data_IF_397804417398
#
_entry.id   IF_397804417398
#
_cell.length_a   1.000
_cell.length_b   1.000
_cell.length_c   1.000
_cell.angle_alpha   90.00
_cell.angle_beta   90.00
_cell.angle_gamma   90.00
#
_symmetry.space_group_name_H-M   'P 1'
#
loop_
_entity.id
_entity.type
_entity.pdbx_description
1 polymer ?
#
# COMPACT_ATOMS: atom_id res chain seq x y z
N UNK A 1 19.17 -19.31 -5.19
CA UNK A 1 18.79 -18.63 -4.99
C UNK A 1 18.35 -17.79 -5.18
N UNK A 2 18.19 -17.46 -4.81
CA UNK A 2 18.12 -16.60 -4.76
C UNK A 2 16.99 -15.76 -5.16
N UNK A 3 16.74 -15.92 -5.25
CA UNK A 3 16.03 -15.30 -5.12
C UNK A 3 14.93 -14.48 -5.22
N UNK A 4 14.78 -14.51 -4.97
CA UNK A 4 13.77 -14.08 -4.75
C UNK A 4 13.60 -11.98 -4.66
N UNK A 5 14.18 -11.79 -5.81
CA UNK A 5 14.28 -10.41 -5.68
C UNK A 5 12.93 -9.68 -6.49
N UNK A 6 13.03 -11.32 -7.60
CA UNK A 6 11.88 -10.28 -9.14
C UNK A 6 10.91 -10.80 -8.29
N UNK A 7 10.14 -11.04 -6.96
CA UNK A 7 9.12 -11.98 -6.45
C UNK A 7 7.48 -10.69 -7.05
N UNK A 8 6.90 -11.30 -8.05
CA UNK A 8 6.21 -11.16 -7.91
C UNK A 8 4.71 -10.35 -6.68
N UNK A 9 4.14 -9.59 -6.72
CA UNK A 9 2.88 -9.08 -6.16
C UNK A 9 2.23 -10.36 -5.63
N UNK A 10 2.04 -10.54 -4.07
CA UNK A 10 1.05 -11.59 -4.19
C UNK A 10 -0.34 -11.61 -4.73
N UNK A 11 -1.17 -12.49 -4.90
CA UNK A 11 -2.77 -12.21 -5.31
C UNK A 11 -3.60 -11.38 -4.54
N UNK A 12 -4.32 -10.61 -4.93
CA UNK A 12 -5.30 -10.04 -3.67
C UNK A 12 -5.65 -11.15 -2.89
N UNK A 13 -6.59 -12.05 -3.66
CA UNK A 13 -7.19 -13.17 -2.71
C UNK A 13 -6.07 -13.88 -1.73
N UNK A 14 -4.99 -13.88 -2.02
CA UNK A 14 -4.16 -14.56 -1.00
C UNK A 14 -4.30 -13.48 0.01
N UNK A 15 -3.48 -11.90 -0.36
CA UNK A 15 -3.37 -11.56 0.65
C UNK A 15 -4.66 -11.21 1.92
N UNK A 16 -6.07 -10.93 0.81
CA UNK A 16 -7.56 -11.10 1.89
C UNK A 16 -7.19 -12.44 2.75
N UNK A 17 -7.35 -13.19 2.18
CA UNK A 17 -6.91 -14.45 2.98
C UNK A 17 -6.38 -14.97 4.02
N UNK A 18 -5.13 -14.83 3.78
CA UNK A 18 -3.91 -14.04 4.88
C UNK A 18 -4.45 -13.69 6.50
N UNK A 19 -4.97 -12.55 5.81
CA UNK A 19 -5.40 -11.18 6.57
C UNK A 19 -6.36 -11.55 7.99
N UNK A 20 -7.60 -12.28 6.97
CA UNK A 20 -8.72 -12.64 7.70
C UNK A 20 -8.30 -13.83 8.44
N UNK A 21 -6.92 -14.94 8.14
CA UNK A 21 -6.62 -16.01 8.87
C UNK A 21 -6.19 -15.22 10.24
N UNK A 22 -5.36 -14.39 10.55
CA UNK A 22 -4.74 -13.95 11.57
C UNK A 22 -6.05 -13.15 12.23
N UNK A 23 -6.97 -12.52 11.58
CA UNK A 23 -7.96 -11.98 12.71
C UNK A 23 -8.88 -13.16 13.21
N UNK A 24 -9.26 -14.13 12.68
CA UNK A 24 -9.97 -15.53 13.08
C UNK A 24 -9.16 -16.13 14.31
N UNK A 25 -7.84 -16.21 14.29
CA UNK A 25 -6.99 -16.92 14.81
C UNK A 25 -5.99 -16.04 15.74
N UNK A 26 -5.89 -14.90 15.12
CA UNK A 26 -4.87 -14.30 16.25
C UNK A 26 -5.15 -14.32 17.93
N UNK A 27 -6.55 -14.49 18.86
CA UNK A 27 -6.42 -15.20 19.73
C UNK A 27 -6.02 -16.52 20.14
N UNK A 28 -5.56 -17.38 19.32
CA UNK A 28 -5.39 -18.68 19.77
C UNK A 28 -3.58 -18.31 19.91
N UNK A 29 -2.63 -17.64 19.46
CA UNK A 29 -1.29 -17.42 19.97
C UNK A 29 -0.69 -16.55 20.83
N UNK A 30 0.20 -16.70 21.73
CA UNK A 30 0.58 -15.64 22.68
C UNK A 30 0.73 -14.27 22.17
N UNK A 31 0.99 -14.21 21.32
CA UNK A 31 0.88 -12.51 20.67
C UNK A 31 0.74 -12.37 19.51
N UNK A 32 -0.01 -11.15 19.20
CA UNK A 32 -0.15 -11.16 17.73
C UNK A 32 0.82 -11.10 16.74
N UNK A 33 2.71 -11.16 16.90
CA UNK A 33 3.52 -11.44 16.22
C UNK A 33 3.36 -12.63 15.83
N UNK A 34 3.46 -13.80 17.01
CA UNK A 34 3.25 -15.14 16.97
C UNK A 34 2.52 -16.02 15.85
N UNK A 35 1.33 -14.93 15.77
CA UNK A 35 -0.15 -15.72 14.93
C UNK A 35 0.73 -15.07 13.39
N UNK A 36 1.37 -14.00 13.39
CA UNK A 36 1.76 -13.26 12.21
C UNK A 36 2.83 -14.44 11.38
N UNK A 37 3.19 -14.61 12.68
CA UNK A 37 4.74 -15.58 11.80
C UNK A 37 4.44 -16.91 11.50
N UNK A 38 3.50 -17.63 12.35
CA UNK A 38 2.95 -18.83 12.12
C UNK A 38 2.03 -19.02 10.59
N UNK A 39 1.51 -18.02 10.58
CA UNK A 39 0.29 -17.64 9.57
C UNK A 39 0.97 -17.34 8.12
N UNK A 40 2.31 -16.66 8.43
CA UNK A 40 2.64 -16.12 7.31
C UNK A 40 3.45 -17.86 6.75
N UNK A 41 3.78 -18.24 7.36
CA UNK A 41 4.70 -19.50 7.06
C UNK A 41 3.88 -20.31 6.06
N UNK A 42 2.79 -20.34 6.49
CA UNK A 42 1.35 -21.05 6.06
C UNK A 42 1.08 -20.81 4.40
N UNK A 43 1.15 -19.46 4.19
CA UNK A 43 0.78 -18.83 2.76
C UNK A 43 2.11 -18.67 2.26
N UNK A 44 3.78 -19.04 2.74
CA UNK A 44 4.42 -18.65 2.22
C UNK A 44 5.33 -17.09 2.08
N UNK A 45 4.31 -16.37 2.87
CA UNK A 45 4.93 -15.07 2.66
C UNK A 45 5.83 -14.65 4.39
N UNK A 46 6.11 -13.86 4.08
CA UNK A 46 6.91 -12.80 5.24
C UNK A 46 6.18 -12.46 6.31
N UNK A 47 6.51 -13.05 7.64
CA UNK A 47 5.74 -11.91 8.98
C UNK A 47 5.67 -10.50 8.43
N UNK A 48 6.57 -9.50 8.35
CA UNK A 48 6.54 -8.05 8.22
C UNK A 48 5.33 -7.78 6.73
N UNK A 49 5.43 -8.62 5.56
CA UNK A 49 4.73 -8.56 4.56
C UNK A 49 3.04 -8.99 5.17
N UNK A 50 2.54 -9.79 5.70
CA UNK A 50 1.92 -9.81 6.29
C UNK A 50 1.38 -9.00 7.66
N UNK A 51 1.69 -8.40 8.43
CA UNK A 51 1.82 -7.42 9.22
C UNK A 51 1.19 -6.30 8.64
N UNK A 52 1.90 -5.92 7.26
CA UNK A 52 2.08 -4.79 6.62
C UNK A 52 0.29 -4.74 6.12
N UNK A 53 -0.02 -6.10 5.88
CA UNK A 53 -1.36 -6.43 4.75
C UNK A 53 -2.55 -5.84 5.99
N UNK A 54 -2.09 -6.31 7.22
CA UNK A 54 -2.76 -6.39 8.40
C UNK A 54 -3.47 -5.15 8.43
N UNK A 55 -2.15 -4.15 8.85
CA UNK A 55 -2.34 -2.85 9.17
C UNK A 55 -3.32 -2.11 8.29
N UNK A 56 -2.82 -2.03 6.85
CA UNK A 56 -3.20 -2.10 5.73
C UNK A 56 -5.07 -2.01 5.99
N UNK A 57 -5.61 -3.16 6.29
CA UNK A 57 -6.85 -3.54 6.33
C UNK A 57 -7.44 -2.70 7.14
N UNK A 58 -6.46 -2.87 8.58
CA UNK A 58 -7.27 -1.33 9.46
C UNK A 58 -7.56 -0.52 9.45
N UNK A 59 -6.46 0.18 8.62
CA UNK A 59 -6.49 1.43 8.18
C UNK A 59 -7.68 1.59 6.88
N UNK A 60 -7.35 0.97 6.23
CA UNK A 60 -9.10 0.47 5.10
C UNK A 60 -10.23 0.95 5.89
N UNK A 61 -10.36 0.03 7.24
CA UNK A 61 -11.30 -0.22 8.01
C UNK A 61 -11.48 1.25 9.70
N UNK A 62 -10.78 2.10 9.52
CA UNK A 62 -10.48 3.11 10.42
C UNK A 62 -9.89 2.98 11.66
N UNK A 63 -9.69 1.35 11.40
CA UNK A 63 -9.04 1.16 13.14
C UNK A 63 -7.87 1.70 13.02
N UNK A 64 -7.09 1.89 12.25
CA UNK A 64 -5.88 2.11 12.87
C UNK A 64 -4.79 3.79 12.42
N UNK A 65 -4.18 4.38 12.87
CA UNK A 65 -3.95 5.48 12.33
C UNK A 65 -3.21 5.17 10.61
N UNK A 66 -3.51 5.75 9.94
CA UNK A 66 -2.39 6.26 8.38
C UNK A 66 -3.82 6.36 7.31
N UNK A 67 -3.31 6.54 6.29
CA UNK A 67 -4.42 6.90 5.63
C UNK A 67 -4.46 5.02 4.75
N UNK A 68 -5.62 5.22 3.96
CA UNK A 68 -6.64 4.45 3.92
C UNK A 68 -5.84 3.70 2.43
N UNK A 69 -6.16 2.85 1.62
CA UNK A 69 -5.93 2.55 0.15
C UNK A 69 -6.72 3.63 -0.47
N UNK A 70 -7.68 3.85 -0.52
CA UNK A 70 -8.44 4.88 -1.68
C UNK A 70 -7.59 6.18 -1.12
N UNK A 71 -7.20 6.79 -0.04
CA UNK A 71 -6.67 7.67 0.21
C UNK A 71 -5.27 8.04 -0.21
N UNK A 72 -4.63 7.04 -0.20
CA UNK A 72 -3.65 6.77 -1.04
C UNK A 72 -3.73 7.11 -2.51
N UNK A 73 -4.02 6.43 -2.99
CA UNK A 73 -4.56 6.61 -4.71
C UNK A 73 -5.01 7.96 -5.15
N UNK A 74 -6.04 8.45 -4.02
CA UNK A 74 -6.50 10.27 -4.48
C UNK A 74 -5.53 10.83 -4.30
N UNK A 75 -4.41 10.79 -3.42
CA UNK A 75 -3.07 11.87 -2.91
C UNK A 75 -2.38 11.18 -4.18
N UNK A 76 -2.07 10.35 -5.02
CA UNK A 76 -0.90 9.87 -5.73
C UNK A 76 -1.98 10.52 -7.10
N UNK A 77 -3.10 10.71 -7.24
CA UNK A 77 -3.42 11.27 -8.69
C UNK A 77 -3.55 13.45 -8.54
N UNK A 78 -3.67 13.22 -7.38
CA UNK A 78 -3.64 14.84 -7.05
C UNK A 78 -2.01 15.48 -7.21
N UNK A 79 -1.49 14.56 -7.17
CA UNK A 79 -0.25 14.95 -7.45
C UNK A 79 0.47 14.76 -8.67
N UNK A 80 -0.32 13.69 -9.31
CA UNK A 80 0.06 13.76 -10.57
C UNK A 80 -0.37 14.99 -11.38
N UNK A 81 -1.47 15.16 -11.19
CA UNK A 81 -2.72 16.59 -11.80
C UNK A 81 -1.96 17.83 -11.27
N UNK A 82 -1.37 17.77 -9.97
CA UNK A 82 -0.58 18.41 -9.78
C UNK A 82 0.60 19.28 -10.63
N UNK A 83 1.21 18.37 -10.63
CA UNK A 83 2.67 17.75 -11.68
C UNK A 83 2.14 18.65 -13.50
N UNK A 84 1.47 18.11 -13.61
CA UNK A 84 0.79 17.82 -14.84
C UNK A 84 0.51 19.75 -15.45
N UNK A 85 -0.37 20.13 -14.30
CA UNK A 85 -1.11 22.00 -14.28
C UNK A 85 0.48 22.64 -14.31
N UNK A 86 1.24 22.56 -13.11
CA UNK A 86 2.61 23.32 -13.06
C UNK A 86 3.57 23.66 -14.69
N UNK A 87 3.56 22.17 -15.13
CA UNK A 87 4.20 22.11 -15.97
C UNK A 87 3.57 23.11 -17.27
N UNK A 88 2.04 23.03 -17.47
CA UNK A 88 1.41 23.45 -18.44
C UNK A 88 1.54 25.29 -18.10
N UNK A 89 1.14 25.37 -16.49
CA UNK A 89 1.93 26.55 -16.37
C UNK A 89 2.76 27.46 -16.52
N UNK A 90 3.68 26.20 -16.48
CA UNK A 90 5.17 27.01 -16.90
C UNK A 90 5.42 27.25 -18.59
N UNK A 91 4.94 26.29 -19.16
CA UNK A 91 4.51 26.24 -20.62
C UNK A 91 4.06 27.59 -21.33
N UNK A 92 2.85 27.88 -20.45
CA UNK A 92 1.78 29.33 -21.10
C UNK A 92 2.78 30.76 -20.36
N UNK A 93 3.84 30.18 -19.23
CA UNK A 93 4.22 31.37 -19.01
C UNK A 93 5.15 32.07 -19.90
N UNK A 94 5.70 30.75 -19.98
CA UNK A 94 6.88 30.66 -21.27
C UNK A 94 6.61 31.70 -22.65
N UNK A 95 5.28 30.72 -23.17
CA UNK A 95 4.79 31.58 -24.26
C UNK A 95 4.45 32.94 -24.06
N UNK A 96 3.76 33.14 -23.02
CA UNK A 96 3.43 34.36 -22.76
C UNK A 96 4.49 35.59 -22.90
N UNK A 97 5.93 35.11 -22.22
CA UNK A 97 6.53 35.93 -22.10
C UNK A 97 7.10 36.19 -23.84
N UNK A 98 7.58 35.46 -24.57
CA UNK A 98 7.85 34.99 -25.95
C UNK A 98 7.17 35.92 -26.58
N UNK A 99 5.80 36.16 -26.41
CA UNK A 99 4.58 37.08 -27.21
C UNK A 99 4.69 38.54 -27.18
N UNK A 100 5.02 38.46 -25.65
CA UNK A 100 5.10 39.56 -24.93
C UNK A 100 6.31 40.95 -25.82
N UNK A 101 7.37 40.30 -26.46
CA UNK A 101 8.35 41.18 -26.82
C UNK A 101 7.61 42.10 -27.85
#
# INVERSE_FOLDING_TARGET
>A
MGKTTNRKPYPRELRERAVRMVREHEGEYASRWAALTSIAEKFGCNPETLRNWLRQAERDEGTAPGMSSSEQERVKELERENKELRRANEILRKASAYFAQ
#
